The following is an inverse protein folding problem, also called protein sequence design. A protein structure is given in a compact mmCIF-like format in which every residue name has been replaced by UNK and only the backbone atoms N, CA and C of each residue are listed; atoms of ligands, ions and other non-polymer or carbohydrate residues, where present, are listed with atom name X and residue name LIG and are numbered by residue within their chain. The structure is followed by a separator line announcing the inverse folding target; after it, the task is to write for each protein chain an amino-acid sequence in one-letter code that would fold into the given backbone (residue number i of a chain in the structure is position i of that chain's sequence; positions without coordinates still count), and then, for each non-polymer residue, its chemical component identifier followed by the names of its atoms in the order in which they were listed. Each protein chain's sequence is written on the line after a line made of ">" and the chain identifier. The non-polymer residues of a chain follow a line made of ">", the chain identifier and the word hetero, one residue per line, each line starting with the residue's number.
data_IF_429750332278
#
_entry.id   IF_429750332278
#
_cell.length_a   1.000
_cell.length_b   1.000
_cell.length_c   1.000
_cell.angle_alpha   90.00
_cell.angle_beta   90.00
_cell.angle_gamma   90.00
#
_symmetry.space_group_name_H-M   'P 1'
#
loop_
_entity.id
_entity.type
_entity.pdbx_description
1 polymer ?
#
# COMPACT_ATOMS: atom_id res chain seq x y z
N UNK A 1 -59.71 9.39 -10.22
CA UNK A 1 -59.24 8.57 -9.61
C UNK A 1 -57.17 8.44 -9.95
N UNK A 2 -56.92 9.40 -9.09
CA UNK A 2 -55.12 9.92 -8.37
C UNK A 2 -54.62 9.84 -7.71
N UNK A 3 -55.33 9.00 -7.22
CA UNK A 3 -55.20 8.43 -5.55
C UNK A 3 -54.09 7.27 -5.43
N UNK A 4 -53.39 6.40 -6.82
CA UNK A 4 -52.13 5.94 -6.62
C UNK A 4 -50.67 6.47 -6.95
N UNK A 5 -50.29 7.10 -6.07
CA UNK A 5 -49.09 7.60 -6.35
C UNK A 5 -48.33 7.12 -4.96
N UNK A 6 -47.15 6.24 -5.30
CA UNK A 6 -46.33 5.87 -4.39
C UNK A 6 -46.12 6.50 -3.30
N UNK A 7 -45.58 6.02 -1.69
CA UNK A 7 -45.12 6.76 -0.90
C UNK A 7 -43.75 7.07 -0.92
N UNK A 8 -43.55 7.72 -1.21
CA UNK A 8 -41.90 8.33 -1.57
C UNK A 8 -41.55 8.30 0.01
N UNK A 9 -40.27 7.40 0.26
CA UNK A 9 -39.36 7.10 1.38
C UNK A 9 -38.68 8.19 1.10
N UNK A 10 -38.75 9.46 1.84
CA UNK A 10 -37.84 10.26 2.47
C UNK A 10 -36.30 9.40 3.28
N UNK A 11 -35.52 9.73 2.11
CA UNK A 11 -34.19 9.27 2.86
C UNK A 11 -33.71 10.06 3.47
N UNK A 12 -33.57 8.94 4.98
CA UNK A 12 -33.01 9.27 5.75
C UNK A 12 -31.41 9.50 5.97
N UNK A 13 -31.18 11.00 5.87
CA UNK A 13 -29.68 11.18 5.46
C UNK A 13 -29.35 11.29 6.81
N UNK A 14 -28.13 10.40 7.32
CA UNK A 14 -27.60 10.66 8.57
C UNK A 14 -26.45 11.10 8.33
N UNK A 15 -26.23 12.67 8.47
CA UNK A 15 -24.85 13.41 9.22
C UNK A 15 -24.25 12.20 9.93
N UNK A 16 -23.31 11.75 9.37
CA UNK A 16 -22.28 11.25 10.88
C UNK A 16 -20.90 12.22 10.68
N UNK A 17 -21.12 12.96 11.94
CA UNK A 17 -20.25 14.06 12.46
C UNK A 17 -19.11 13.35 12.50
N UNK A 18 -17.91 13.60 11.72
CA UNK A 18 -16.56 12.86 12.30
C UNK A 18 -16.17 13.78 13.42
N UNK A 19 -16.35 12.73 15.06
CA UNK A 19 -15.97 13.37 16.05
C UNK A 19 -14.56 13.96 16.06
N UNK A 20 -14.21 14.67 16.67
CA UNK A 20 -12.53 14.90 16.58
C UNK A 20 -11.72 13.95 17.61
N UNK A 21 -12.45 12.64 17.86
CA UNK A 21 -11.60 12.11 19.31
C UNK A 21 -12.03 10.66 18.14
N UNK A 22 -12.57 10.41 16.75
CA UNK A 22 -12.33 8.88 16.43
C UNK A 22 -10.43 9.12 15.94
N UNK A 23 -9.52 8.75 16.37
CA UNK A 23 -8.53 8.30 15.94
C UNK A 23 -9.01 7.21 14.92
N UNK A 24 -8.58 6.70 14.03
CA UNK A 24 -8.44 6.03 12.52
C UNK A 24 -7.74 4.85 13.16
N UNK A 25 -8.03 3.42 13.42
CA UNK A 25 -8.19 2.28 14.13
C UNK A 25 -7.33 1.43 13.10
N UNK A 26 -5.88 0.43 13.13
CA UNK A 26 -5.63 0.13 12.72
C UNK A 26 -5.01 -1.15 13.24
N UNK A 27 -4.86 -2.81 12.66
CA UNK A 27 -4.74 -4.02 13.50
C UNK A 27 -4.03 -4.68 12.03
N UNK A 28 -2.66 -4.69 12.09
CA UNK A 28 -1.71 -5.42 11.87
C UNK A 28 -1.46 -6.92 12.48
N UNK A 29 -1.92 -7.51 11.13
CA UNK A 29 -1.63 -8.82 11.11
C UNK A 29 -0.86 -9.93 10.59
N UNK A 30 -0.16 -10.32 11.17
CA UNK A 30 1.56 -10.72 10.63
C UNK A 30 1.09 -12.42 10.74
N UNK A 31 1.36 -13.27 9.81
CA UNK A 31 1.26 -14.25 8.64
C UNK A 31 2.79 -14.60 9.29
N UNK A 32 3.13 -15.26 10.48
CA UNK A 32 4.39 -16.24 10.82
C UNK A 32 4.41 -18.09 10.23
N UNK A 33 3.40 -18.36 9.57
CA UNK A 33 3.47 -19.70 9.31
C UNK A 33 4.53 -19.59 8.86
N UNK A 34 5.04 -21.78 8.83
CA UNK A 34 6.39 -22.34 8.27
C UNK A 34 6.55 -21.47 6.86
N UNK A 35 5.64 -21.44 6.12
CA UNK A 35 6.02 -21.29 4.23
C UNK A 35 6.46 -19.86 3.97
N UNK A 36 6.20 -18.97 5.76
CA UNK A 36 6.85 -17.84 5.64
C UNK A 36 8.58 -17.65 5.98
N UNK A 37 9.29 -18.64 6.30
CA UNK A 37 10.51 -19.07 5.51
C UNK A 37 11.15 -19.05 4.05
N UNK A 38 9.79 -19.37 3.79
CA UNK A 38 10.31 -19.91 2.10
C UNK A 38 10.84 -18.49 1.43
N UNK A 39 11.76 -18.55 0.23
CA UNK A 39 12.08 -17.11 -0.49
C UNK A 39 12.55 -15.98 -0.08
N UNK A 40 12.30 -15.53 1.65
CA UNK A 40 12.33 -14.51 1.91
C UNK A 40 11.53 -13.58 2.71
N UNK A 41 10.26 -14.74 2.45
CA UNK A 41 8.83 -13.84 2.62
C UNK A 41 9.08 -13.58 4.11
N UNK A 42 9.61 -13.82 5.27
CA UNK A 42 9.74 -13.26 6.60
C UNK A 42 10.47 -12.31 6.41
N UNK A 43 11.49 -12.19 5.92
CA UNK A 43 12.73 -10.85 5.91
C UNK A 43 11.93 -9.80 5.36
N UNK A 44 11.17 -10.48 4.44
CA UNK A 44 10.24 -9.11 3.86
C UNK A 44 9.36 -8.29 4.92
N UNK A 45 8.60 -9.00 5.19
CA UNK A 45 7.42 -9.14 5.91
C UNK A 45 7.84 -7.96 7.15
N UNK A 46 8.79 -8.68 7.65
CA UNK A 46 9.84 -8.16 9.10
C UNK A 46 9.80 -6.67 8.62
N UNK A 47 11.20 -6.45 7.68
CA UNK A 47 11.42 -5.01 7.11
C UNK A 47 10.19 -4.06 6.72
N UNK A 48 8.82 -4.95 6.25
CA UNK A 48 8.20 -3.60 5.57
C UNK A 48 7.19 -3.78 6.58
N UNK A 49 6.67 -4.33 7.29
CA UNK A 49 5.78 -3.67 8.92
C UNK A 49 6.72 -3.17 9.84
N UNK A 50 7.95 -2.92 10.36
CA UNK A 50 8.94 -2.38 10.65
C UNK A 50 8.61 -0.80 10.19
N UNK A 51 8.86 -0.60 8.90
CA UNK A 51 8.60 0.69 8.27
C UNK A 51 7.36 1.05 8.24
N UNK A 52 6.32 0.36 8.17
CA UNK A 52 4.81 0.66 8.08
C UNK A 52 4.56 1.33 9.79
N UNK A 53 4.95 0.27 10.79
CA UNK A 53 5.13 0.94 12.26
C UNK A 53 6.27 2.57 12.21
N UNK A 54 7.30 2.49 11.74
CA UNK A 54 8.21 3.87 11.91
C UNK A 54 7.79 5.27 10.98
N UNK A 55 7.58 4.91 10.01
CA UNK A 55 7.48 5.99 8.84
C UNK A 55 5.95 6.16 8.14
N UNK A 56 5.31 5.27 7.86
CA UNK A 56 3.95 5.17 7.21
C UNK A 56 2.96 5.76 7.87
N UNK A 57 2.66 4.82 9.17
CA UNK A 57 1.49 5.23 9.73
C UNK A 57 1.70 6.77 10.78
N UNK A 58 0.85 7.19 10.46
CA UNK A 58 0.49 8.99 11.15
C UNK A 58 0.27 8.58 12.82
N UNK A 59 1.15 9.65 13.09
CA UNK A 59 0.70 10.56 14.71
C UNK A 59 -0.77 10.66 14.97
N UNK A 60 -1.10 9.90 16.04
CA UNK A 60 -2.76 10.14 16.89
C UNK A 60 -3.71 9.34 16.11
N UNK A 61 -2.81 8.17 15.12
CA UNK A 61 -3.69 6.97 14.87
C UNK A 61 -3.36 6.07 15.65
N UNK A 62 -4.23 5.04 16.43
CA UNK A 62 -3.95 3.89 16.84
C UNK A 62 -3.61 2.24 15.98
N UNK A 63 -3.03 1.97 16.53
CA UNK A 63 -2.43 0.75 15.97
C UNK A 63 -1.85 -0.80 17.26
N UNK A 64 -2.57 -2.12 16.61
CA UNK A 64 -2.76 -3.28 17.83
C UNK A 64 -1.92 -4.06 16.39
N UNK A 65 -1.30 -4.94 17.48
CA UNK A 65 -0.38 -6.10 16.26
C UNK A 65 -0.52 -7.54 16.63
N UNK A 66 -1.02 -8.18 15.74
CA UNK A 66 -1.37 -9.59 15.73
C UNK A 66 -0.75 -10.61 15.03
N UNK A 67 0.10 -11.77 15.65
CA UNK A 67 0.68 -12.45 14.63
C UNK A 67 -0.55 -14.10 14.45
N UNK A 68 -0.09 -14.59 13.50
CA UNK A 68 -1.03 -15.64 13.36
C UNK A 68 0.28 -16.98 12.84
N UNK A 69 -0.13 -18.25 12.98
CA UNK A 69 0.27 -19.26 12.18
C UNK A 69 -0.51 -20.18 12.62
N UNK A 70 -0.28 -21.92 13.67
CA UNK A 70 -1.58 -22.40 13.85
C UNK A 70 -2.93 -21.82 14.50
N UNK A 71 -2.25 -20.57 15.65
CA UNK A 71 -3.34 -19.93 16.74
C UNK A 71 -2.72 -18.25 16.21
N UNK A 72 -3.52 -17.80 16.30
CA UNK A 72 -3.13 -16.22 16.61
C UNK A 72 -3.26 -15.67 17.73
N UNK A 73 -1.98 -14.80 18.22
CA UNK A 73 -1.61 -14.05 19.50
C UNK A 73 -1.51 -12.34 18.72
N UNK A 74 -2.13 -11.90 20.25
CA UNK A 74 -2.09 -10.43 19.84
C UNK A 74 -0.10 -10.48 20.75
N UNK A 75 0.51 -9.63 19.80
CA UNK A 75 1.90 -9.09 20.15
C UNK A 75 2.11 -7.72 20.99
N UNK A 76 0.59 -6.73 20.30
CA UNK A 76 0.90 -5.60 21.05
C UNK A 76 -0.74 -5.52 21.32
N UNK A 77 -1.19 -4.68 22.44
CA UNK A 77 -2.77 -3.78 22.52
C UNK A 77 -2.71 -2.91 21.45
N UNK A 78 -3.92 -2.38 21.30
CA UNK A 78 -4.33 -0.56 20.95
C UNK A 78 -3.61 0.22 21.17
N UNK A 79 -3.04 0.93 20.74
CA UNK A 79 -2.07 1.84 21.21
C UNK A 79 -2.03 3.14 20.09
N UNK A 80 -2.22 4.21 20.83
CA UNK A 80 -2.09 5.70 20.12
C UNK A 80 -0.50 5.70 19.50
N UNK A 81 -0.55 5.87 17.90
CA UNK A 81 0.54 6.06 17.50
C UNK A 81 0.95 7.46 17.95
N UNK A 82 2.69 7.41 18.39
CA UNK A 82 3.06 8.61 18.72
C UNK A 82 4.98 8.10 18.76
N UNK A 83 5.81 9.02 18.36
CA UNK A 83 7.18 8.75 18.84
C UNK A 83 7.61 7.81 20.45
N UNK A 84 7.11 8.20 21.32
CA UNK A 84 7.17 7.18 22.13
C UNK A 84 6.57 5.63 22.08
N UNK A 85 5.74 5.67 20.97
CA UNK A 85 5.01 3.96 21.17
C UNK A 85 5.51 3.19 19.79
N UNK A 86 6.29 4.16 18.71
CA UNK A 86 6.83 3.40 17.80
C UNK A 86 7.76 2.26 17.89
N UNK A 87 8.94 2.89 19.08
CA UNK A 87 9.94 1.58 19.52
C UNK A 87 9.10 0.28 19.86
N UNK A 88 7.75 0.40 21.09
CA UNK A 88 7.94 -0.70 21.62
C UNK A 88 6.99 -1.01 20.41
N UNK A 89 6.28 -0.90 19.34
CA UNK A 89 5.40 -1.41 18.09
C UNK A 89 6.15 -2.10 17.34
N UNK A 90 7.75 -1.62 17.30
CA UNK A 90 8.30 -1.94 16.14
C UNK A 90 9.39 -3.58 16.62
N UNK A 91 9.65 -3.10 17.99
CA UNK A 91 9.76 -4.03 18.82
C UNK A 91 9.49 -5.55 18.71
N UNK A 92 7.71 -5.19 18.86
CA UNK A 92 7.23 -6.51 18.71
C UNK A 92 7.13 -7.82 17.09
N UNK A 93 7.73 -6.73 16.36
CA UNK A 93 7.15 -7.28 15.09
C UNK A 93 8.41 -9.00 14.78
N UNK A 94 7.59 -9.69 14.59
CA UNK A 94 7.78 -11.41 14.65
C UNK A 94 9.05 -11.65 13.85
N UNK A 95 10.06 -12.15 14.34
CA UNK A 95 10.97 -12.77 13.38
C UNK A 95 11.35 -13.91 13.41
N UNK A 96 10.36 -14.63 13.85
CA UNK A 96 10.26 -16.61 14.10
C UNK A 96 9.43 -16.63 13.08
N UNK A 97 9.08 -17.81 11.99
CA UNK A 97 7.83 -18.44 11.47
C UNK A 97 8.21 -20.02 12.10
N UNK A 98 7.42 -20.26 11.91
CA UNK A 98 6.85 -21.93 11.84
C UNK A 98 4.91 -22.01 12.57
N UNK A 99 4.57 -23.52 11.97
CA UNK A 99 3.68 -23.96 12.42
C UNK A 99 2.42 -23.66 11.09
N UNK A 100 1.17 -23.76 11.12
CA UNK A 100 0.15 -23.85 10.60
C UNK A 100 -0.27 -22.74 9.10
N UNK A 101 -1.53 -22.14 9.28
CA UNK A 101 -1.85 -21.24 8.61
C UNK A 101 -3.41 -21.10 8.79
N UNK A 102 -4.01 -20.07 9.89
CA UNK A 102 -4.73 -20.10 10.26
C UNK A 102 -5.28 -18.71 10.29
N UNK A 103 -5.50 -18.52 8.93
CA UNK A 103 -5.76 -16.41 8.80
C UNK A 103 -7.17 -16.02 9.22
N UNK A 104 -8.78 -17.04 9.33
CA UNK A 104 -9.61 -16.15 9.94
C UNK A 104 -9.44 -16.27 11.46
N UNK A 105 -8.42 -17.32 12.23
CA UNK A 105 -7.88 -16.34 13.74
C UNK A 105 -7.59 -15.77 13.82
N UNK A 106 -6.32 -15.23 13.28
CA UNK A 106 -6.06 -13.84 13.23
C UNK A 106 -7.23 -12.75 12.72
N UNK A 107 -7.84 -12.63 11.78
CA UNK A 107 -8.68 -11.79 11.21
C UNK A 107 -9.62 -12.08 12.58
N UNK A 108 -10.06 -12.66 13.10
CA UNK A 108 -11.41 -12.84 14.33
C UNK A 108 -10.22 -12.09 15.26
N UNK A 109 -8.70 -12.62 15.57
CA UNK A 109 -8.23 -11.79 17.24
C UNK A 109 -8.37 -9.98 16.84
N UNK A 110 -7.95 -9.90 15.25
CA UNK A 110 -7.85 -8.78 14.86
C UNK A 110 -9.24 -7.36 14.94
N UNK A 111 -10.28 -8.64 14.96
CA UNK A 111 -11.59 -7.81 14.80
C UNK A 111 -11.81 -7.62 16.64
N UNK A 112 -11.51 -8.96 17.46
CA UNK A 112 -11.94 -8.61 18.70
C UNK A 112 -10.92 -7.29 19.09
N UNK A 113 -9.63 -7.61 18.61
CA UNK A 113 -8.72 -6.71 19.49
C UNK A 113 -9.37 -4.83 18.85
N UNK A 114 -9.83 -4.68 17.85
CA UNK A 114 -10.04 -3.48 17.13
C UNK A 114 -11.55 -3.57 18.29
N UNK A 115 -12.32 -4.23 18.69
CA UNK A 115 -13.92 -4.43 19.59
C UNK A 115 -12.97 -3.90 20.89
N UNK A 116 -11.93 -4.32 21.55
CA UNK A 116 -11.76 -4.39 23.18
C UNK A 116 -11.53 -3.36 23.34
N UNK A 117 -10.47 -2.34 22.45
CA UNK A 117 -9.90 -1.03 22.97
C UNK A 117 -10.71 0.05 23.00
N UNK A 118 -11.89 -0.09 23.13
CA UNK A 118 -13.30 0.54 23.06
C UNK A 118 -14.20 0.57 24.26
N UNK A 119 -12.95 0.58 25.45
CA UNK A 119 -13.85 0.73 27.07
C UNK A 119 -14.71 2.65 26.81
N UNK A 120 -15.76 1.85 26.71
CA UNK A 120 -16.42 3.49 27.48
C UNK A 120 -17.47 3.56 26.14
N UNK A 121 -17.62 3.73 24.81
CA UNK A 121 -18.16 4.32 23.77
C UNK A 121 -18.86 2.87 22.84
N UNK A 122 -20.43 2.73 22.73
CA UNK A 122 -20.77 1.87 22.30
C UNK A 122 -20.07 0.99 21.10
N UNK A 123 -20.68 0.23 20.21
CA UNK A 123 -19.82 -0.38 19.05
C UNK A 123 -20.23 0.24 17.90
N UNK A 124 -20.55 1.48 17.59
CA UNK A 124 -20.11 2.58 16.79
C UNK A 124 -18.54 2.94 16.46
N UNK A 125 -18.10 2.52 17.24
CA UNK A 125 -16.10 2.65 16.97
C UNK A 125 -15.29 1.61 16.24
N UNK A 126 -16.17 0.41 15.91
CA UNK A 126 -15.37 -0.35 14.50
C UNK A 126 -15.35 0.17 13.38
N UNK A 127 -16.50 0.93 12.87
CA UNK A 127 -16.86 1.18 11.26
C UNK A 127 -15.87 2.39 10.99
N UNK A 128 -14.83 1.90 9.96
CA UNK A 128 -13.64 2.84 9.57
C UNK A 128 -12.34 2.19 10.38
N UNK A 129 -12.35 1.53 10.77
CA UNK A 129 -11.23 0.29 11.49
C UNK A 129 -10.62 0.12 10.37
N UNK A 130 -9.45 -0.50 10.07
CA UNK A 130 -8.30 -1.18 9.46
C UNK A 130 -7.74 -2.52 9.69
N UNK A 131 -7.93 -3.66 9.11
CA UNK A 131 -7.46 -4.84 9.23
C UNK A 131 -6.26 -4.54 7.88
N UNK A 132 -4.67 -4.29 8.21
CA UNK A 132 -4.00 -4.66 7.35
C UNK A 132 -3.17 -6.16 7.50
N UNK A 133 -3.83 -7.00 6.04
CA UNK A 133 -3.04 -8.70 6.23
C UNK A 133 -2.01 -8.87 5.51
N UNK A 134 -0.94 -9.64 6.46
CA UNK A 134 0.15 -9.77 5.26
C UNK A 134 0.45 -11.46 5.33
N UNK A 135 0.26 -12.17 4.29
CA UNK A 135 0.05 -13.75 4.20
C UNK A 135 0.90 -14.24 2.80
N UNK A 136 1.67 -15.00 3.12
CA UNK A 136 1.75 -15.80 1.83
C UNK A 136 0.13 -17.39 1.26
N UNK A 137 -0.68 -16.89 1.96
CA UNK A 137 -2.10 -16.91 1.71
C UNK A 137 -2.41 -18.63 1.33
N UNK A 138 -2.31 -19.45 2.26
CA UNK A 138 -2.55 -20.56 1.97
C UNK A 138 -3.44 -21.33 3.10
N UNK A 139 -4.69 -20.26 3.64
CA UNK A 139 -5.41 -20.86 4.68
C UNK A 139 -5.16 -22.86 4.80
N UNK A 140 -5.14 -23.64 5.56
CA UNK A 140 -4.72 -24.46 5.30
C UNK A 140 -4.72 -25.12 7.17
N UNK A 141 -5.64 -24.97 7.94
CA UNK A 141 -5.76 -25.12 9.51
C UNK A 141 -7.70 -25.14 9.16
N UNK A 142 -8.29 -25.61 10.55
CA UNK A 142 -9.37 -25.35 10.67
C UNK A 142 -9.69 -24.34 11.52
N UNK A 143 -11.08 -24.35 11.83
CA UNK A 143 -11.97 -23.19 12.07
C UNK A 143 -11.21 -22.00 12.95
N UNK A 144 -11.74 -20.67 12.69
CA UNK A 144 -12.89 -20.14 11.82
C UNK A 144 -11.84 -19.66 10.59
N UNK A 145 -12.48 -20.09 9.34
CA UNK A 145 -11.76 -19.58 8.21
C UNK A 145 -11.80 -18.25 7.55
N UNK A 146 -11.70 -17.89 6.99
CA UNK A 146 -11.45 -16.14 5.82
C UNK A 146 -13.27 -16.42 5.89
N UNK A 147 -13.84 -17.35 5.23
CA UNK A 147 -15.64 -17.29 4.88
C UNK A 147 -16.31 -17.14 6.13
N UNK A 148 -15.89 -17.86 7.32
CA UNK A 148 -16.98 -17.85 8.35
C UNK A 148 -16.23 -16.60 9.13
N UNK A 149 -15.30 -15.71 8.77
CA UNK A 149 -14.91 -13.97 9.67
C UNK A 149 -15.72 -12.89 8.48
N UNK A 150 -16.09 -13.57 7.68
CA UNK A 150 -16.11 -12.36 6.37
C UNK A 150 -17.38 -11.67 7.03
N UNK A 151 -18.87 -12.42 7.19
CA UNK A 151 -19.95 -11.66 7.38
C UNK A 151 -20.09 -10.95 8.59
N UNK A 152 -18.87 -11.29 9.81
CA UNK A 152 -18.20 -10.34 11.21
C UNK A 152 -18.12 -8.98 10.86
N UNK A 153 -16.99 -9.31 9.90
CA UNK A 153 -16.26 -8.14 9.68
C UNK A 153 -16.54 -7.14 8.62
N UNK A 154 -17.80 -7.36 7.77
CA UNK A 154 -18.79 -6.50 6.74
C UNK A 154 -19.22 -6.15 7.33
N UNK A 155 -20.30 -6.59 8.95
CA UNK A 155 -21.31 -6.31 9.82
C UNK A 155 -20.72 -5.16 10.26
N UNK A 156 -19.07 -5.56 10.78
CA UNK A 156 -18.71 -4.40 11.69
C UNK A 156 -18.39 -3.24 11.31
N UNK A 157 -17.98 -3.07 9.66
CA UNK A 157 -17.48 -2.29 8.36
C UNK A 157 -16.09 -1.69 8.88
N UNK A 158 -15.16 -3.00 9.09
CA UNK A 158 -14.16 -3.13 9.13
C UNK A 158 -13.53 -3.35 7.98
N UNK A 159 -12.54 -2.24 7.49
CA UNK A 159 -11.92 -2.42 6.07
C UNK A 159 -10.66 -3.45 5.99
N UNK A 160 -10.36 -4.91 5.07
CA UNK A 160 -9.09 -5.21 5.75
C UNK A 160 -8.68 -4.59 4.06
N UNK A 161 -7.55 -4.96 4.14
CA UNK A 161 -6.25 -4.26 3.43
C UNK A 161 -5.34 -5.15 3.04
N UNK A 162 -5.03 -6.16 2.42
CA UNK A 162 -3.79 -7.36 2.34
C UNK A 162 -3.05 -7.24 1.43
N UNK A 163 -1.44 -7.78 1.86
CA UNK A 163 -0.64 -7.90 1.01
C UNK A 163 -0.50 -9.62 0.85
N UNK A 164 -0.79 -10.23 -0.27
CA UNK A 164 -0.36 -11.89 -0.61
C UNK A 164 1.03 -12.14 -1.14
N UNK A 165 2.19 -12.87 -0.78
CA UNK A 165 3.74 -12.73 -0.73
C UNK A 165 4.04 -13.79 -1.52
N UNK A 166 3.21 -14.50 -2.07
CA UNK A 166 2.92 -15.80 -3.10
C UNK A 166 2.44 -15.56 -4.22
N UNK A 167 3.02 -16.76 -5.11
CA UNK A 167 2.34 -16.89 -6.15
C UNK A 167 1.16 -17.39 -6.49
N UNK A 168 0.90 -18.54 -5.70
CA UNK A 168 -0.24 -18.48 -5.57
C UNK A 168 -1.14 -18.56 -4.55
N UNK A 169 -1.43 -16.64 -4.12
CA UNK A 169 -1.85 -16.84 -3.15
C UNK A 169 -3.47 -17.02 -3.22
N UNK A 170 -4.21 -17.23 -2.45
CA UNK A 170 -5.84 -17.64 -2.44
C UNK A 170 -6.75 -16.10 -2.70
N UNK A 171 -7.36 -16.54 -3.84
CA UNK A 171 -8.24 -15.57 -4.42
C UNK A 171 -9.40 -15.45 -3.08
N UNK A 172 -8.97 -15.80 -2.13
CA UNK A 172 -10.32 -15.39 -0.83
C UNK A 172 -9.27 -14.01 -0.45
N UNK A 173 -7.97 -14.24 -0.43
CA UNK A 173 -7.55 -13.04 0.36
C UNK A 173 -8.03 -11.13 -0.88
N UNK A 174 -8.23 -11.50 -1.89
CA UNK A 174 -8.51 -10.42 -2.75
C UNK A 174 -10.44 -10.27 -2.71
N UNK A 175 -10.94 -11.18 -2.51
CA UNK A 175 -12.27 -11.43 -2.16
C UNK A 175 -12.47 -10.61 -0.79
N UNK A 176 -12.02 -10.92 0.45
CA UNK A 176 -11.65 -10.15 1.48
C UNK A 176 -11.92 -8.68 1.61
N UNK A 177 -10.90 -8.50 0.41
CA UNK A 177 -10.62 -7.11 0.55
C UNK A 177 -11.09 -6.63 0.01
N UNK A 178 -11.73 -6.76 -1.49
CA UNK A 178 -12.65 -6.44 -2.72
C UNK A 178 -13.86 -6.12 -1.85
N UNK A 179 -14.84 -7.09 -0.92
CA UNK A 179 -15.97 -6.79 -0.44
C UNK A 179 -15.92 -6.21 1.15
N UNK A 180 -15.02 -5.70 1.19
CA UNK A 180 -15.05 -4.85 2.80
C UNK A 180 -14.30 -3.56 2.13
N UNK A 181 -14.14 -3.31 1.12
CA UNK A 181 -13.53 -1.83 0.29
C UNK A 181 -12.31 -1.49 0.59
N UNK A 182 -11.52 -2.27 0.96
CA UNK A 182 -10.09 -2.40 0.79
C UNK A 182 -9.44 -2.26 -0.23
N UNK A 183 -8.17 -2.54 -0.34
CA UNK A 183 -6.58 -3.13 -1.62
C UNK A 183 -5.99 -4.11 -1.14
N UNK A 184 -6.33 -5.50 -2.10
CA UNK A 184 -5.51 -5.99 -2.04
C UNK A 184 -3.95 -5.98 -3.14
N UNK A 185 -2.92 -6.45 -2.93
CA UNK A 185 -1.44 -5.85 -3.62
C UNK A 185 -0.84 -7.40 -2.96
N UNK A 186 -0.56 -7.64 -4.57
CA UNK A 186 0.14 -9.16 -5.06
C UNK A 186 1.77 -8.86 -5.28
N UNK A 187 2.48 -9.88 -4.38
CA UNK A 187 3.58 -9.68 -4.82
C UNK A 187 4.71 -11.16 -5.12
N UNK A 188 5.19 -10.97 -5.67
CA UNK A 188 6.39 -12.20 -6.65
C UNK A 188 7.00 -12.84 -5.21
N UNK A 189 7.61 -14.20 -5.49
CA UNK A 189 8.91 -14.58 -4.97
C UNK A 189 9.86 -13.68 -6.09
N UNK A 190 10.74 -13.50 -4.92
CA UNK A 190 11.78 -13.31 -5.80
C UNK A 190 12.12 -12.38 -6.54
N UNK A 191 11.03 -11.32 -6.39
CA UNK A 191 11.03 -9.97 -6.95
C UNK A 191 12.11 -8.77 -6.14
N UNK A 192 12.81 -8.24 -6.50
CA UNK A 192 13.87 -7.26 -6.31
C UNK A 192 12.84 -5.97 -5.89
N UNK A 193 11.89 -5.81 -6.36
CA UNK A 193 10.73 -4.36 -6.04
C UNK A 193 9.97 -5.03 -5.03
N UNK A 194 9.98 -6.21 -4.85
CA UNK A 194 8.87 -6.65 -3.47
C UNK A 194 8.55 -5.36 -2.23
N UNK A 195 9.63 -4.90 -1.70
CA UNK A 195 9.90 -3.89 -0.44
C UNK A 195 9.47 -3.01 -0.84
N UNK A 196 9.08 -2.57 -2.27
CA UNK A 196 8.99 -0.87 -2.61
C UNK A 196 7.36 -0.84 -3.51
N UNK A 197 6.95 -2.26 -3.63
CA UNK A 197 5.79 -2.51 -3.32
C UNK A 197 4.38 -2.77 -2.00
N UNK A 198 5.49 -3.60 -0.85
CA UNK A 198 4.80 -3.23 0.41
C UNK A 198 4.95 -2.11 0.68
N UNK A 199 6.04 -1.41 0.57
CA UNK A 199 5.88 -0.02 1.10
C UNK A 199 4.63 1.05 0.20
N UNK A 200 4.71 0.96 -1.20
CA UNK A 200 3.51 1.53 -1.71
C UNK A 200 2.16 1.06 -1.36
N UNK A 201 1.58 -0.58 -1.67
CA UNK A 201 1.02 -0.68 -0.66
C UNK A 201 0.47 -0.18 0.97
N UNK A 202 0.88 0.06 2.03
CA UNK A 202 1.29 0.40 3.19
C UNK A 202 0.41 1.87 3.09
N UNK A 203 1.53 2.69 2.26
CA UNK A 203 1.30 3.96 1.99
C UNK A 203 -0.15 3.98 1.57
N UNK A 204 -0.57 3.19 0.50
CA UNK A 204 -1.89 3.36 -0.44
C UNK A 204 -2.82 3.23 0.55
N UNK A 205 -2.90 2.22 1.67
CA UNK A 205 -3.54 1.66 3.00
C UNK A 205 -3.97 2.86 3.60
N UNK A 206 -2.86 3.69 4.46
CA UNK A 206 -2.91 5.08 4.73
C UNK A 206 -3.61 5.95 4.22
N UNK A 207 -3.12 6.14 3.07
CA UNK A 207 -3.48 7.03 2.20
C UNK A 207 -5.31 7.36 2.01
N UNK A 208 -5.91 5.98 1.69
CA UNK A 208 -7.40 5.64 1.51
C UNK A 208 -8.06 6.19 2.64
N UNK A 209 -7.25 6.17 3.66
CA UNK A 209 -8.44 6.86 5.00
C UNK A 209 -8.85 8.35 5.15
N UNK A 210 -7.94 8.93 4.27
CA UNK A 210 -8.12 10.48 3.82
C UNK A 210 -9.15 10.32 2.82
N UNK A 211 -9.89 11.86 2.95
CA UNK A 211 -10.64 12.19 1.59
C UNK A 211 -9.55 12.43 0.56
N UNK A 212 -10.26 11.98 -0.68
CA UNK A 212 -9.82 11.35 -1.72
C UNK A 212 -9.07 12.74 -2.43
N UNK A 213 -9.03 13.90 -1.77
CA UNK A 213 -8.49 15.46 -2.23
C UNK A 213 -7.22 15.40 -1.45
N UNK A 214 -7.03 14.61 -0.67
CA UNK A 214 -5.74 14.99 0.36
C UNK A 214 -5.09 12.96 0.34
N UNK A 215 -5.34 12.49 -0.16
CA UNK A 215 -4.76 11.35 -0.56
C UNK A 215 -3.25 11.57 -1.40
N UNK A 216 -2.30 11.12 -0.93
CA UNK A 216 -1.11 10.64 -2.16
C UNK A 216 -1.25 10.23 -3.19
N UNK A 217 -0.17 10.84 -4.17
CA UNK A 217 -0.41 10.30 -5.29
C UNK A 217 0.78 10.06 -6.19
N UNK A 218 0.39 8.78 -6.34
CA UNK A 218 2.03 8.00 -6.95
C UNK A 218 2.37 8.44 -8.31
N UNK A 219 3.07 9.13 -8.58
CA UNK A 219 3.84 10.27 -9.62
C UNK A 219 4.61 8.86 -10.44
N UNK A 220 4.95 8.35 -10.01
CA UNK A 220 6.14 7.29 -10.38
C UNK A 220 6.18 5.99 -9.62
N UNK A 221 6.07 4.84 -10.34
CA UNK A 221 6.63 3.12 -9.90
C UNK A 221 7.23 2.59 -11.05
N UNK A 222 9.21 2.58 -11.23
CA UNK A 222 9.41 2.22 -12.33
C UNK A 222 10.55 1.39 -11.46
N UNK A 223 11.31 0.26 -12.26
CA UNK A 223 12.46 -0.43 -11.98
C UNK A 223 13.32 0.63 -12.79
N UNK A 224 14.32 0.43 -12.58
CA UNK A 224 15.65 0.59 -12.82
C UNK A 224 16.86 -0.01 -12.72
N UNK A 225 17.11 -0.46 -13.88
CA UNK A 225 18.18 -1.51 -14.48
C UNK A 225 19.47 -0.33 -14.71
N UNK A 226 20.57 -0.43 -14.28
CA UNK A 226 22.13 0.18 -13.73
C UNK A 226 22.99 -0.58 -14.48
N UNK A 227 23.10 -0.35 -15.85
CA UNK A 227 24.44 -0.72 -16.97
C UNK A 227 25.43 -0.47 -16.83
N UNK A 228 26.59 -1.05 -16.61
CA UNK A 228 28.04 -0.45 -16.48
C UNK A 228 27.93 0.83 -15.15
N UNK A 229 29.19 1.23 -15.92
CA UNK A 229 29.38 2.88 -15.25
C UNK A 229 28.98 3.89 -15.53
N UNK A 230 27.98 4.19 -16.10
CA UNK A 230 27.15 5.59 -16.71
C UNK A 230 25.75 5.34 -15.72
N UNK A 231 25.42 6.68 -15.00
CA UNK A 231 24.64 6.58 -14.31
C UNK A 231 22.71 6.56 -15.30
N UNK A 232 22.24 6.20 -14.65
CA UNK A 232 21.05 5.83 -14.87
C UNK A 232 20.32 7.86 -14.93
N UNK A 233 18.97 8.26 -15.75
CA UNK A 233 18.70 9.32 -15.25
C UNK A 233 17.30 9.48 -15.65
N UNK A 234 16.56 9.28 -14.10
CA UNK A 234 15.32 9.35 -14.80
C UNK A 234 14.64 10.67 -14.19
N UNK A 235 13.39 11.10 -15.04
CA UNK A 235 12.93 12.62 -14.82
C UNK A 235 11.52 12.28 -14.02
N UNK A 236 10.75 13.30 -13.52
CA UNK A 236 9.64 13.22 -12.94
C UNK A 236 9.09 14.71 -12.69
N UNK A 237 8.14 14.46 -13.16
CA UNK A 237 7.60 15.82 -13.51
C UNK A 237 6.24 15.92 -12.05
N UNK A 238 6.48 16.83 -11.97
CA UNK A 238 5.34 17.37 -10.11
C UNK A 238 5.26 18.44 -11.23
N UNK A 239 3.26 18.47 -10.83
CA UNK A 239 2.52 19.39 -11.26
C UNK A 239 2.01 20.33 -10.40
N UNK A 240 1.46 21.53 -10.49
CA UNK A 240 1.32 22.70 -9.51
C UNK A 240 0.25 22.10 -8.43
N UNK A 241 -0.35 21.31 -8.52
CA UNK A 241 -1.31 20.64 -7.44
C UNK A 241 -0.03 19.44 -6.38
N UNK A 242 0.60 19.31 -6.55
CA UNK A 242 1.28 18.56 -6.16
C UNK A 242 3.06 19.32 -5.76
N UNK A 243 3.05 18.30 -4.81
CA UNK A 243 4.38 18.90 -4.10
C UNK A 243 4.66 18.82 -2.43
N UNK A 244 3.36 19.33 -1.53
CA UNK A 244 3.65 18.73 -0.61
C UNK A 244 3.99 17.09 0.14
N UNK A 245 4.81 17.17 1.30
CA UNK A 245 5.61 15.72 1.55
C UNK A 245 5.83 14.98 0.33
N UNK A 246 6.58 15.34 -0.46
CA UNK A 246 7.09 14.89 -1.84
C UNK A 246 8.15 13.48 -1.08
N UNK A 247 7.97 12.54 -1.68
CA UNK A 247 9.12 11.65 -1.40
C UNK A 247 9.47 10.56 -2.47
N UNK A 248 11.18 10.37 -2.71
CA UNK A 248 11.49 9.58 -3.51
C UNK A 248 11.86 8.49 -2.76
N UNK A 249 11.78 7.30 -3.05
CA UNK A 249 11.86 6.20 -2.41
C UNK A 249 12.51 5.22 -3.67
N UNK A 250 13.75 4.77 -3.25
CA UNK A 250 14.40 3.65 -3.44
C UNK A 250 14.83 2.80 -2.96
N UNK A 251 14.87 1.20 -3.46
CA UNK A 251 15.19 -0.04 -3.03
C UNK A 251 15.73 -0.56 -3.90
N UNK A 252 16.75 -1.27 -3.33
CA UNK A 252 17.66 -2.28 -3.92
C UNK A 252 18.33 -3.16 -3.58
N UNK A 253 18.61 -4.09 -3.78
CA UNK A 253 19.52 -5.45 -3.41
C UNK A 253 20.50 -5.07 -2.62
N UNK A 254 21.58 -4.04 -3.09
CA UNK A 254 22.64 -3.43 -2.51
C UNK A 254 22.36 -1.95 -2.79
N UNK A 255 21.74 -1.40 -2.10
CA UNK A 255 21.87 0.15 -1.41
C UNK A 255 23.12 0.82 -1.60
N UNK A 256 24.19 -0.53 -0.90
CA UNK A 256 25.44 0.39 -0.39
C UNK A 256 26.69 0.89 -1.48
N UNK A 257 26.40 -0.37 -2.77
CA UNK A 257 26.89 0.33 -3.95
C UNK A 257 26.24 1.52 -4.38
N UNK A 258 25.03 1.84 -4.68
CA UNK A 258 23.85 3.05 -5.23
C UNK A 258 24.81 4.43 -5.22
N UNK A 259 24.87 4.98 -5.89
CA UNK A 259 25.17 6.49 -5.75
C UNK A 259 23.89 7.19 -6.26
N UNK A 260 23.19 7.67 -5.18
CA UNK A 260 21.65 8.70 -5.63
C UNK A 260 21.76 10.11 -5.75
N UNK A 261 21.65 10.71 -6.56
CA UNK A 261 21.53 12.40 -6.88
C UNK A 261 19.96 12.75 -7.38
N UNK A 262 19.16 13.95 -6.50
CA UNK A 262 18.16 14.40 -6.79
C UNK A 262 18.56 15.91 -6.97
N UNK A 263 18.05 16.52 -7.97
CA UNK A 263 18.56 17.38 -8.78
C UNK A 263 17.05 18.13 -9.09
N UNK A 264 16.32 19.50 -8.53
CA UNK A 264 15.25 20.09 -8.10
C UNK A 264 14.98 21.19 -9.59
N UNK A 265 13.87 21.19 -10.01
CA UNK A 265 13.90 22.23 -10.99
C UNK A 265 14.47 23.78 -11.08
N UNK A 266 15.29 23.90 -10.05
CA UNK A 266 15.70 25.41 -9.69
C UNK A 266 17.48 25.02 -10.03
N UNK A 267 17.72 24.06 -10.06
CA UNK A 267 19.09 23.47 -10.28
C UNK A 267 19.72 22.83 -9.25
N UNK A 268 19.24 23.18 -7.78
CA UNK A 268 19.83 22.83 -6.79
C UNK A 268 19.26 21.15 -6.51
N UNK A 269 20.63 20.57 -6.19
CA UNK A 269 21.31 19.13 -6.23
C UNK A 269 21.23 19.00 -4.86
N UNK A 270 20.69 17.52 -3.92
CA UNK A 270 20.72 17.10 -3.46
C UNK A 270 21.61 15.61 -3.36
N UNK A 271 21.96 15.35 -2.68
CA UNK A 271 23.01 14.13 -2.53
C UNK A 271 22.93 13.32 -0.78
N UNK A 272 23.96 12.24 -0.88
CA UNK A 272 23.98 11.62 0.73
C UNK A 272 24.37 12.38 2.08
N UNK A 273 24.82 13.99 1.58
CA UNK A 273 25.48 14.95 2.23
C UNK A 273 23.98 15.66 3.13
N UNK A 274 23.04 15.78 2.70
CA UNK A 274 21.93 16.09 2.95
C UNK A 274 21.37 15.84 4.11
N UNK A 275 20.45 16.25 4.72
CA UNK A 275 19.72 15.85 6.17
C UNK A 275 18.63 15.32 5.93
N UNK A 276 17.89 15.68 4.72
CA UNK A 276 16.64 15.21 4.29
C UNK A 276 16.95 13.36 3.43
N UNK A 277 18.00 13.23 3.04
CA UNK A 277 18.30 12.32 2.76
C UNK A 277 19.07 10.49 3.81
N UNK A 278 18.00 9.97 3.52
CA UNK A 278 18.27 9.13 4.54
C UNK A 278 18.67 7.60 3.67
N UNK A 279 19.42 6.62 4.36
CA UNK A 279 19.86 5.35 3.79
C UNK A 279 19.94 4.85 4.71
N UNK A 280 19.03 3.57 4.79
CA UNK A 280 19.04 2.65 5.44
C UNK A 280 19.13 1.45 4.94
N UNK A 281 20.31 1.21 5.07
CA UNK A 281 21.06 -0.12 4.39
C UNK A 281 20.20 -1.83 4.84
N UNK A 282 19.77 -1.68 6.41
CA UNK A 282 19.21 -2.99 6.70
C UNK A 282 18.18 -3.15 6.15
N UNK A 283 17.39 -1.86 5.64
CA UNK A 283 16.38 -2.20 4.88
C UNK A 283 16.32 -1.92 3.52
N UNK A 284 17.73 -2.18 2.53
CA UNK A 284 17.67 -1.79 1.05
C UNK A 284 16.86 -0.49 0.80
N UNK A 285 17.06 0.32 1.32
CA UNK A 285 16.45 1.67 1.18
C UNK A 285 17.14 3.12 1.32
N UNK A 286 16.58 3.72 0.43
CA UNK A 286 17.15 5.15 0.34
C UNK A 286 15.88 5.97 -0.11
N UNK A 287 15.68 7.30 0.83
CA UNK A 287 14.74 8.36 0.68
C UNK A 287 15.47 9.64 0.81
N UNK A 288 14.72 10.34 -0.28
CA UNK A 288 14.85 11.50 0.12
C UNK A 288 13.31 12.47 -0.05
N UNK A 289 13.01 13.19 1.16
CA UNK A 289 12.10 13.88 1.62
C UNK A 289 11.80 15.46 1.35
N UNK A 290 10.97 15.96 0.55
CA UNK A 290 10.57 17.70 0.69
C UNK A 290 9.45 17.69 0.84
N UNK A 291 9.27 18.13 2.04
CA UNK A 291 7.79 19.11 2.73
C UNK A 291 7.11 19.80 1.65
N UNK A 292 8.31 20.53 0.74
CA UNK A 292 7.19 21.92 0.11
C UNK A 292 7.98 22.08 -1.38
N UNK A 293 8.05 20.33 -2.90
CA UNK A 293 8.30 20.41 -3.14
C UNK A 293 8.38 21.46 -4.27
N UNK A 294 9.68 22.13 -5.56
CA UNK A 294 9.32 23.25 -6.59
C UNK A 294 8.24 22.26 -7.42
N UNK A 295 7.79 22.95 -8.16
CA UNK A 295 7.04 22.50 -9.13
C UNK A 295 7.90 22.34 -10.41
N UNK A 296 7.39 21.47 -11.54
CA UNK A 296 8.71 21.15 -12.80
C UNK A 296 9.16 19.59 -12.95
N UNK A 297 10.59 19.52 -13.76
CA UNK A 297 10.71 18.18 -13.91
C UNK A 297 12.31 18.14 -12.68
N UNK A 298 11.87 17.70 -11.92
CA UNK A 298 13.23 16.54 -11.23
C UNK A 298 13.74 15.58 -12.32
N UNK A 299 14.93 15.46 -11.83
CA UNK A 299 16.24 14.69 -12.11
C UNK A 299 16.59 13.75 -11.06
N UNK A 300 16.80 12.52 -11.60
CA UNK A 300 17.05 11.58 -10.47
C UNK A 300 17.89 10.74 -10.90
N UNK A 301 19.53 11.11 -10.42
CA UNK A 301 20.57 10.38 -11.13
C UNK A 301 20.63 9.03 -10.52
N UNK A 302 20.92 7.76 -10.75
CA UNK A 302 21.07 6.18 -9.89
C UNK A 302 22.52 5.85 -10.58
N UNK A 303 23.68 5.61 -9.95
CA UNK A 303 24.39 5.11 -10.53
C UNK A 303 25.13 4.10 -9.20
N UNK A 304 26.12 3.61 -9.38
CA UNK A 304 27.28 2.72 -9.00
C UNK A 304 28.15 2.92 -8.45
N UNK A 305 28.78 2.90 -7.46
CA UNK A 305 30.72 3.13 -6.89
C UNK A 305 31.19 2.21 -7.45
N UNK A 306 30.78 1.21 -7.48
CA UNK A 306 31.21 -0.26 -8.20
C UNK A 306 30.54 -1.13 -9.28
N UNK A 307 30.92 -1.08 -10.36
CA UNK A 307 30.83 -1.87 -11.32
C UNK A 307 30.45 -3.45 -10.85
N UNK A 308 29.14 -3.87 -11.17
CA UNK A 308 28.77 -5.21 -10.61
C UNK A 308 28.68 -6.21 -11.96
N UNK A 309 28.80 -7.62 -11.97
CA UNK A 309 28.74 -8.85 -13.14
C UNK A 309 27.00 -8.67 -12.98
N UNK A 310 26.38 -8.93 -12.07
CA UNK A 310 24.68 -8.70 -11.45
C UNK A 310 24.27 -7.06 -12.29
N UNK A 311 23.70 -7.30 -12.76
CA UNK A 311 22.72 -5.86 -13.08
C UNK A 311 22.15 -5.50 -12.49
N UNK A 312 22.60 -4.49 -11.86
CA UNK A 312 21.76 -4.12 -10.35
C UNK A 312 20.21 -3.62 -10.86
N UNK A 313 19.10 -4.04 -10.41
CA UNK A 313 17.96 -3.21 -9.99
C UNK A 313 17.43 -2.52 -9.26
N UNK A 314 17.41 -1.13 -8.88
CA UNK A 314 16.22 -0.13 -8.52
C UNK A 314 14.86 -0.33 -8.35
N UNK A 315 14.25 -0.13 -7.46
CA UNK A 315 13.01 -0.03 -8.08
C UNK A 315 12.56 1.51 -7.28
N UNK A 316 12.30 2.59 -8.36
CA UNK A 316 11.92 4.24 -8.24
C UNK A 316 10.24 4.20 -7.75
N UNK A 317 10.01 4.92 -6.35
CA UNK A 317 8.66 5.36 -6.47
C UNK A 317 9.05 6.63 -5.67
N UNK A 318 8.13 7.60 -6.39
CA UNK A 318 7.86 8.81 -6.27
C UNK A 318 6.36 9.33 -6.14
N UNK A 319 6.32 9.99 -4.49
CA UNK A 319 4.84 10.06 -3.97
C UNK A 319 4.97 11.38 -3.67
N UNK A 320 3.60 12.12 -3.95
CA UNK A 320 3.42 13.59 -2.98
C UNK A 320 1.74 13.82 -3.14
N UNK A 321 1.76 14.49 -1.78
CA UNK A 321 0.67 14.84 -1.31
C UNK A 321 0.14 16.06 -2.22
N UNK A 322 -1.14 16.19 -2.21
CA UNK A 322 -1.83 17.36 -2.65
C UNK A 322 -1.37 18.89 -1.98
N UNK A 323 -1.12 19.81 -2.76
CA UNK A 323 -1.05 21.04 -1.85
C UNK A 323 -1.82 21.62 -1.46
N UNK A 324 -1.99 21.98 0.01
CA UNK A 324 -3.24 22.46 0.57
C UNK A 324 -3.66 23.60 -0.34
N UNK A 325 -5.06 23.70 -0.41
CA UNK A 325 -5.49 25.08 -1.18
C UNK A 325 -6.13 25.91 -0.11
N UNK A 326 -5.74 27.03 -0.06
CA UNK A 326 -5.87 28.26 0.92
C UNK A 326 -7.98 28.03 0.96
N UNK A 327 -8.09 28.59 1.97
CA UNK A 327 -9.45 28.32 2.42
C UNK A 327 -10.42 28.97 1.54
N UNK A 328 -10.33 29.92 0.68
CA UNK A 328 -10.77 31.12 -0.69
C UNK A 328 -10.49 30.63 -2.08
N UNK A 329 -9.83 29.75 -2.29
CA UNK A 329 -9.70 29.57 -3.37
C UNK A 329 -9.89 27.96 -4.10
N UNK A 330 -9.90 27.92 -5.20
CA UNK A 330 -10.99 27.20 -6.05
C UNK A 330 -9.65 25.54 -5.54
N UNK A 331 -9.98 24.67 -4.85
CA UNK A 331 -9.92 23.55 -4.76
C UNK A 331 -8.93 22.58 -5.98
N UNK A 332 -7.75 22.95 -6.35
CA UNK A 332 -6.55 22.52 -7.22
C UNK A 332 -6.97 20.59 -7.27
N UNK A 333 -7.47 20.21 -7.72
CA UNK A 333 -7.14 18.61 -7.87
C UNK A 333 -5.99 18.52 -8.79
N UNK A 334 -4.98 17.07 -8.34
CA UNK A 334 -4.43 16.60 -8.78
C UNK A 334 -5.27 15.65 -9.69
N UNK A 335 -4.50 15.28 -10.95
CA UNK A 335 -4.69 14.13 -11.77
C UNK A 335 -4.52 12.69 -10.80
N UNK A 336 -5.83 12.31 -11.23
CA UNK A 336 -6.03 10.97 -10.87
C UNK A 336 -6.07 9.80 -11.60
N UNK A 337 -5.44 8.52 -11.37
CA UNK A 337 -5.74 6.99 -12.15
C UNK A 337 -6.05 6.42 -11.53
N UNK A 338 -6.79 5.65 -11.34
CA UNK A 338 -7.45 4.48 -11.51
C UNK A 338 -7.70 3.18 -12.35
N UNK A 339 -7.24 2.00 -12.23
CA UNK A 339 -7.38 1.22 -13.24
C UNK A 339 -7.84 -0.61 -12.36
N UNK A 340 -8.98 -1.17 -13.30
CA UNK A 340 -9.35 -2.02 -12.71
C UNK A 340 -9.51 -3.20 -13.65
N UNK A 341 -9.94 -4.47 -13.68
CA UNK A 341 -9.98 -5.80 -14.23
C UNK A 341 -11.65 -5.71 -14.56
N UNK A 342 -12.30 -5.84 -15.51
CA UNK A 342 -13.95 -6.20 -15.61
C UNK A 342 -14.30 -7.43 -14.84
N UNK A 343 -13.36 -8.70 -14.41
CA UNK A 343 -13.57 -9.80 -14.30
C UNK A 343 -12.30 -10.25 -12.88
N UNK A 344 -12.63 -10.91 -12.02
CA UNK A 344 -11.99 -11.08 -10.92
C UNK A 344 -11.33 -12.55 -11.25
N UNK A 345 -11.90 -13.73 -12.07
CA UNK A 345 -11.40 -14.49 -12.52
C UNK A 345 -11.75 -14.33 -14.37
N UNK A 346 -10.82 -14.47 -14.85
CA UNK A 346 -10.32 -14.36 -16.25
C UNK A 346 -9.66 -16.29 -16.44
N UNK A 347 -10.81 -17.22 -17.01
CA UNK A 347 -10.81 -18.38 -17.54
C UNK A 347 -10.34 -18.29 -19.20
N UNK A 348 -9.43 -19.11 -19.38
CA UNK A 348 -9.22 -19.28 -21.16
C UNK A 348 -10.33 -20.26 -21.01
N UNK A 349 -11.45 -19.86 -22.56
CA UNK A 349 -10.38 -18.74 -23.43
C UNK A 349 -11.50 -17.10 -23.02
N UNK A 350 -11.89 -17.36 -22.30
CA UNK A 350 -12.29 -15.66 -22.06
C UNK A 350 -11.10 -14.61 -21.84
N UNK A 351 -11.34 -13.74 -22.43
CA UNK A 351 -10.68 -12.48 -22.69
C UNK A 351 -10.52 -11.63 -21.14
N UNK A 352 -9.12 -11.19 -20.90
CA UNK A 352 -9.48 -10.06 -19.74
C UNK A 352 -9.94 -8.87 -20.00
N UNK A 353 -10.54 -7.74 -19.70
CA UNK A 353 -10.73 -6.33 -20.21
C UNK A 353 -10.02 -5.55 -18.85
N UNK A 354 -9.74 -4.60 -19.40
CA UNK A 354 -8.13 -3.85 -18.27
C UNK A 354 -9.24 -2.15 -19.02
N UNK A 355 -9.28 -1.79 -17.61
CA UNK A 355 -9.84 -0.51 -17.75
C UNK A 355 -8.92 0.71 -17.28
N UNK A 356 -9.36 1.48 -17.04
CA UNK A 356 -8.78 2.53 -16.51
C UNK A 356 -9.62 4.27 -16.24
N UNK A 357 -9.38 4.96 -15.29
CA UNK A 357 -10.19 6.13 -14.89
C UNK A 357 -9.78 7.44 -15.09
N UNK A 358 -9.20 8.11 -15.39
CA UNK A 358 -8.50 9.46 -15.49
C UNK A 358 -9.19 10.93 -14.90
N UNK A 359 -9.36 10.86 -14.51
CA UNK A 359 -10.00 12.20 -13.40
C UNK A 359 -9.02 13.48 -12.98
N UNK A 360 -9.41 14.60 -13.04
CA UNK A 360 -9.12 15.83 -12.72
C UNK A 360 -10.38 16.28 -11.53
N UNK A 361 -10.49 15.92 -10.57
CA UNK A 361 -10.95 16.04 -9.44
C UNK A 361 -12.13 15.47 -10.05
N UNK A 362 -13.75 16.28 -10.15
CA UNK A 362 -14.92 15.47 -10.73
C UNK A 362 -15.01 15.32 -11.92
N UNK A 363 -13.49 15.33 -13.03
CA UNK A 363 -13.88 15.62 -14.37
C UNK A 363 -13.30 14.65 -14.62
N UNK A 364 -14.30 14.14 -15.65
CA UNK A 364 -12.92 12.90 -16.60
C UNK A 364 -11.85 13.25 -17.60
N UNK A 365 -10.57 13.26 -17.60
CA UNK A 365 -9.78 13.89 -18.68
C UNK A 365 -9.82 12.93 -19.90
N UNK A 366 -10.33 13.48 -20.85
CA UNK A 366 -9.92 12.63 -22.57
C UNK A 366 -8.82 13.08 -23.27
N UNK A 367 -8.65 11.75 -23.91
CA UNK A 367 -7.76 11.72 -24.62
C UNK A 367 -6.59 11.75 -24.13
N UNK A 368 -6.24 11.35 -22.61
CA UNK A 368 -5.00 10.93 -21.90
C UNK A 368 -4.84 9.03 -22.75
N UNK A 369 -3.45 9.38 -22.52
CA UNK A 369 -2.58 8.35 -23.10
C UNK A 369 -2.42 7.50 -21.90
N UNK A 370 -2.87 5.96 -22.02
CA UNK A 370 -2.89 5.69 -20.72
C UNK A 370 -2.09 4.02 -20.99
N UNK A 371 -1.04 4.07 -20.53
CA UNK A 371 -0.64 2.32 -20.79
C UNK A 371 -1.13 1.72 -19.44
N UNK A 372 -1.39 0.40 -19.58
CA UNK A 372 -1.17 -0.85 -18.73
C UNK A 372 -0.55 -1.72 -18.53
N UNK A 373 0.13 -2.16 -17.35
CA UNK A 373 1.29 -3.37 -17.70
C UNK A 373 0.64 -4.45 -17.22
N UNK A 374 0.30 -5.13 -17.53
CA UNK A 374 -0.42 -6.41 -16.79
C UNK A 374 0.75 -7.53 -16.54
N UNK A 375 1.20 -7.76 -15.30
CA UNK A 375 1.93 -8.57 -15.03
C UNK A 375 0.74 -10.19 -14.70
N UNK A 376 1.63 -11.33 -15.00
CA UNK A 376 1.18 -12.25 -15.15
C UNK A 376 1.58 -13.03 -13.71
N UNK A 377 1.07 -14.14 -13.42
CA UNK A 377 1.54 -14.78 -11.93
C UNK A 377 2.52 -16.13 -12.71
N UNK A 378 3.52 -16.40 -12.47
CA UNK A 378 4.63 -17.19 -12.92
C UNK A 378 4.31 -18.77 -12.41
N UNK A 379 3.90 -19.22 -13.62
CA UNK A 379 3.58 -20.92 -13.74
C UNK A 379 5.16 -21.62 -13.37
N UNK A 380 4.74 -22.87 -12.22
CA UNK A 380 5.67 -23.45 -12.04
C UNK A 380 7.08 -23.74 -13.04
N UNK A 381 8.19 -23.09 -12.25
CA UNK A 381 9.39 -22.88 -13.34
C UNK A 381 9.56 -22.60 -14.66
N UNK A 382 8.78 -21.82 -15.22
CA UNK A 382 9.10 -21.39 -16.64
C UNK A 382 9.05 -19.40 -15.83
N UNK A 383 10.21 -19.02 -15.83
CA UNK A 383 10.72 -17.94 -15.07
C UNK A 383 10.54 -16.68 -16.51
N UNK A 384 10.10 -16.47 -17.71
CA UNK A 384 10.07 -16.10 -18.67
C UNK A 384 8.55 -15.19 -19.66
N UNK A 385 7.83 -15.72 -18.76
CA UNK A 385 6.18 -14.98 -19.40
C UNK A 385 6.60 -13.49 -19.42
N UNK A 386 6.53 -12.82 -20.02
CA UNK A 386 7.00 -11.24 -20.32
C UNK A 386 4.77 -10.53 -19.80
N UNK A 387 5.77 -9.71 -18.98
CA UNK A 387 4.54 -8.70 -19.08
C UNK A 387 3.98 -7.91 -20.13
N UNK A 388 2.37 -7.74 -20.05
CA UNK A 388 1.79 -7.71 -21.20
C UNK A 388 1.84 -5.87 -21.28
N UNK A 389 2.55 -5.46 -21.69
CA UNK A 389 1.60 -3.43 -21.54
C UNK A 389 0.93 -3.40 -22.40
N UNK A 390 -0.60 -2.63 -22.88
CA UNK A 390 -1.44 -1.98 -23.35
C UNK A 390 -1.62 -0.96 -23.68
N UNK A 391 -2.22 -0.36 -24.57
CA UNK A 391 -2.75 0.64 -25.00
C UNK A 391 -4.03 1.03 -24.51
N UNK A 392 -4.62 1.34 -23.74
CA UNK A 392 -5.93 1.78 -23.00
C UNK A 392 -6.71 2.64 -23.92
N UNK A 393 -8.08 2.29 -25.16
CA UNK A 393 -8.23 3.69 -25.44
C UNK A 393 -9.64 4.34 -25.15
N UNK A 394 -9.89 5.29 -25.46
CA UNK A 394 -11.37 5.93 -24.95
C UNK A 394 -11.84 5.18 -25.78
N UNK A 395 -13.44 4.91 -25.43
CA UNK A 395 -14.13 4.65 -26.67
C UNK A 395 -15.45 5.22 -25.87
#
# INVERSE_FOLDING_TARGET
>A
DLDTLGQYYEPAIRLLRVDDRQSTRFALVLDVSGSMDDYGRRGRLHRAATRFVNDLILDGMELGIVQFSTDAEQLHPMVTVNDNSRQALAAVIPTQSAGWTAIGKGLKLALDMLGSGASGVGSGRLQGSTIVLITDGEENQNEPKIEEIMPELLKAGVRVDSIALSNGSDARLERISMESGGKCFYMKDNDSATNTAMETAFMGFVSQQRDVEIQTVTIMNREVIIIGDKPVTKRVIIDEELGKNTRFSLHSKDTDNLTVKFKAPDGQTYDQTHDKYKKLSAFKYIEFSVEDSPVGVWEVYIGQHRPTPDTPVASLTVTSDPRPTGANQTRKHPVRVNAFFGDLEVRYPATALVYADVRKGPNAIIGARVMATVERPDTDGDSQTPDVTVELWDD
#
